data_IF_043174850765
#
_entry.id   IF_043174850765
#
_cell.length_a   1.000
_cell.length_b   1.000
_cell.length_c   1.000
_cell.angle_alpha   90.00
_cell.angle_beta   90.00
_cell.angle_gamma   90.00
#
_symmetry.space_group_name_H-M   'P 1'
#
loop_
_entity.id
_entity.type
_entity.pdbx_description
1 polymer ?
#
# COMPACT_ATOMS: atom_id res chain seq x y z
N UNK A 1 24.51 18.42 -6.94
CA UNK A 1 24.63 16.88 -6.66
C UNK A 1 23.34 16.01 -7.07
N UNK A 2 23.06 15.40 -7.40
CA UNK A 2 21.86 14.48 -7.96
C UNK A 2 22.07 13.15 -7.58
N UNK A 3 21.15 12.82 -6.54
CA UNK A 3 21.43 11.27 -6.47
C UNK A 3 19.76 10.64 -6.35
N UNK A 4 20.09 9.15 -6.54
CA UNK A 4 18.79 8.46 -5.96
C UNK A 4 18.29 7.94 -4.86
N UNK A 5 17.60 7.43 -4.54
CA UNK A 5 17.32 6.62 -3.25
C UNK A 5 16.08 5.92 -3.75
N UNK A 6 15.60 4.93 -2.84
CA UNK A 6 14.78 3.77 -2.93
C UNK A 6 14.27 3.98 -1.22
N UNK A 7 12.89 4.42 -1.25
CA UNK A 7 11.76 4.01 -0.14
C UNK A 7 11.98 2.37 0.49
N UNK A 8 12.67 2.83 1.81
CA UNK A 8 12.84 1.08 2.48
C UNK A 8 11.36 1.12 3.21
N UNK A 9 11.69 -0.30 3.94
CA UNK A 9 10.50 -0.53 4.91
C UNK A 9 10.32 0.16 6.07
N UNK A 10 12.04 1.07 6.29
CA UNK A 10 11.58 1.83 7.45
C UNK A 10 10.92 3.40 6.86
N UNK A 11 10.64 3.57 5.80
CA UNK A 11 9.88 4.85 5.53
C UNK A 11 8.77 4.95 6.12
N UNK A 12 8.30 5.95 6.61
CA UNK A 12 7.15 5.71 7.19
C UNK A 12 5.63 5.64 6.25
N UNK A 13 4.76 5.05 6.58
CA UNK A 13 3.61 5.51 6.17
C UNK A 13 2.82 6.45 6.08
N UNK A 14 3.14 8.05 6.25
CA UNK A 14 2.58 9.15 6.45
C UNK A 14 2.42 10.06 4.81
N UNK A 15 0.80 10.73 5.32
CA UNK A 15 0.43 12.06 4.45
C UNK A 15 0.38 13.36 5.24
N UNK A 16 0.43 13.79 4.90
CA UNK A 16 0.68 15.71 5.50
C UNK A 16 1.89 15.50 5.95
N UNK A 17 1.79 16.77 6.82
CA UNK A 17 2.40 17.13 7.75
C UNK A 17 3.96 16.77 8.07
N UNK A 18 4.48 15.46 8.21
CA UNK A 18 5.85 15.68 8.01
C UNK A 18 6.79 14.38 6.93
N UNK A 19 5.82 13.42 5.93
CA UNK A 19 6.12 12.76 5.24
C UNK A 19 7.32 12.09 5.77
N UNK A 20 7.88 11.69 4.43
CA UNK A 20 9.67 11.20 4.68
C UNK A 20 10.20 12.53 4.54
N UNK A 21 11.05 13.40 5.28
CA UNK A 21 11.59 14.37 4.98
C UNK A 21 13.15 13.82 4.43
N UNK A 22 14.04 14.77 3.55
CA UNK A 22 14.87 14.39 2.98
C UNK A 22 16.04 15.90 2.68
N UNK A 23 16.44 16.15 3.67
CA UNK A 23 17.17 17.77 3.91
C UNK A 23 18.34 17.98 3.69
N UNK A 24 19.13 18.68 2.73
CA UNK A 24 20.17 19.56 2.35
C UNK A 24 20.13 20.68 3.10
N UNK A 25 22.29 21.07 3.36
CA UNK A 25 22.49 21.78 3.92
C UNK A 25 23.96 22.24 3.06
N UNK A 26 24.15 23.46 2.34
CA UNK A 26 25.14 23.91 2.19
C UNK A 26 25.87 24.48 2.75
N UNK A 27 27.03 24.62 3.30
CA UNK A 27 27.88 25.31 3.80
C UNK A 27 28.87 25.97 3.49
N UNK A 28 29.17 27.24 3.07
CA UNK A 28 30.41 27.58 2.83
C UNK A 28 31.05 28.91 3.23
N UNK A 29 32.36 29.10 3.21
CA UNK A 29 33.36 29.79 4.15
C UNK A 29 33.74 31.12 2.92
N UNK A 30 33.23 32.22 3.37
CA UNK A 30 33.31 33.65 2.79
C UNK A 30 35.22 33.85 2.94
N UNK A 31 35.50 33.91 1.81
CA UNK A 31 37.27 34.05 1.60
C UNK A 31 37.59 35.11 2.54
N UNK A 32 38.68 34.85 2.97
CA UNK A 32 39.64 35.43 3.80
C UNK A 32 38.70 35.94 5.00
N UNK A 33 37.56 35.04 5.56
CA UNK A 33 36.69 35.62 6.91
C UNK A 33 36.80 34.36 7.64
N UNK A 34 36.36 34.46 8.98
CA UNK A 34 36.39 33.36 9.35
C UNK A 34 34.54 33.14 9.52
N UNK A 35 33.83 34.00 8.67
CA UNK A 35 32.19 34.17 8.46
C UNK A 35 31.90 32.49 7.75
N UNK A 36 30.91 31.57 7.87
CA UNK A 36 30.59 30.88 7.37
C UNK A 36 28.98 31.41 7.30
N UNK A 37 28.49 30.77 5.47
CA UNK A 37 26.95 31.17 5.52
C UNK A 37 26.23 29.81 5.28
N UNK A 38 25.24 29.06 5.35
CA UNK A 38 24.82 28.44 5.01
C UNK A 38 23.02 28.59 4.17
N UNK A 39 22.97 27.20 3.30
CA UNK A 39 21.41 27.57 2.67
C UNK A 39 21.17 26.34 2.90
N UNK A 40 19.80 26.15 3.55
CA UNK A 40 19.48 24.81 4.10
C UNK A 40 17.86 24.66 3.01
N UNK A 41 17.90 23.55 2.24
CA UNK A 41 16.48 23.12 1.78
C UNK A 41 15.86 21.41 1.96
N UNK A 42 14.76 21.26 1.90
CA UNK A 42 14.55 20.00 1.93
C UNK A 42 12.78 19.62 1.10
N UNK A 43 13.04 18.48 0.81
CA UNK A 43 11.87 17.66 0.26
C UNK A 43 11.42 16.70 1.59
N UNK A 44 10.04 16.19 1.06
CA UNK A 44 8.98 15.41 1.40
C UNK A 44 8.53 14.18 0.66
N UNK A 45 9.25 13.00 0.95
CA UNK A 45 8.34 11.71 0.11
C UNK A 45 6.93 11.30 0.90
N UNK A 46 6.00 11.16 0.15
CA UNK A 46 4.78 10.61 0.42
C UNK A 46 4.93 9.09 0.26
N UNK A 47 4.03 8.36 1.22
CA UNK A 47 4.25 6.47 0.82
C UNK A 47 2.34 6.47 1.67
N UNK A 48 1.85 5.42 0.70
CA UNK A 48 0.70 5.03 0.72
C UNK A 48 0.48 3.46 1.09
N UNK A 49 -0.45 2.96 1.72
CA UNK A 49 -1.05 1.04 1.73
C UNK A 49 -2.10 1.00 1.29
N UNK A 50 -2.51 -0.21 1.58
CA UNK A 50 -3.58 -0.91 1.48
C UNK A 50 -4.00 -1.99 2.58
N UNK A 51 -4.97 -1.74 3.75
CA UNK A 51 -5.08 -2.64 4.58
C UNK A 51 -6.23 -3.67 3.69
N UNK A 52 -6.18 -4.50 3.23
CA UNK A 52 -7.40 -5.69 3.21
C UNK A 52 -7.51 -6.77 3.65
N UNK A 53 -8.41 -6.50 4.51
CA UNK A 53 -9.51 -7.79 5.21
C UNK A 53 -9.56 -8.63 4.24
N UNK A 54 -9.40 -9.89 4.47
CA UNK A 54 -10.08 -11.14 3.98
C UNK A 54 -10.91 -11.75 4.98
N UNK A 55 -11.94 -12.25 4.45
CA UNK A 55 -13.06 -12.78 5.12
C UNK A 55 -13.68 -14.04 4.21
N UNK A 56 -14.28 -15.22 4.85
CA UNK A 56 -15.06 -16.36 4.91
C UNK A 56 -16.30 -15.82 5.46
N UNK A 57 -16.94 -16.62 4.28
CA UNK A 57 -19.11 -15.99 4.39
C UNK A 57 -19.40 -16.81 6.18
N UNK A 58 -18.73 -17.83 6.30
CA UNK A 58 -18.73 -18.92 7.38
C UNK A 58 -17.50 -19.46 8.16
N UNK A 59 -16.28 -18.54 8.32
CA UNK A 59 -15.66 -18.46 9.11
C UNK A 59 -14.42 -19.43 8.86
N UNK A 60 -14.38 -20.44 7.53
CA UNK A 60 -14.08 -21.61 7.64
C UNK A 60 -13.23 -21.93 6.39
N UNK A 61 -12.23 -20.88 5.80
CA UNK A 61 -11.97 -20.64 4.83
C UNK A 61 -10.01 -20.80 5.54
N UNK A 62 -9.07 -21.09 4.13
CA UNK A 62 -7.73 -21.59 4.75
C UNK A 62 -7.13 -19.91 3.98
N UNK A 63 -7.02 -19.46 4.54
CA UNK A 63 -6.03 -17.65 4.31
C UNK A 63 -4.90 -18.41 3.42
N UNK A 64 -3.81 -19.44 3.34
CA UNK A 64 -2.94 -19.52 2.68
C UNK A 64 -3.03 -19.88 1.42
N UNK A 65 -4.33 -20.32 0.82
CA UNK A 65 -4.94 -20.77 -0.56
C UNK A 65 -5.42 -19.35 -0.68
N UNK A 66 -5.19 -18.17 -0.15
CA UNK A 66 -6.05 -17.16 -1.07
C UNK A 66 -4.84 -16.31 -1.53
N UNK A 67 -4.65 -15.67 -2.90
CA UNK A 67 -3.95 -15.24 -3.43
C UNK A 67 -4.26 -14.30 -3.71
N UNK A 68 -3.52 -12.81 -4.14
CA UNK A 68 -4.03 -11.52 -5.02
C UNK A 68 -3.11 -10.89 -5.54
N UNK A 69 -3.47 -10.66 -6.71
CA UNK A 69 -2.34 -9.31 -7.29
C UNK A 69 -2.38 -7.98 -6.86
N UNK A 70 -1.34 -7.46 -7.26
CA UNK A 70 -1.48 -5.65 -6.86
C UNK A 70 -1.14 -5.06 -8.20
N UNK A 71 -2.09 -4.54 -9.37
CA UNK A 71 -1.32 -3.62 -10.44
C UNK A 71 -1.01 -2.56 -10.57
N UNK A 72 -0.70 -1.46 -10.26
CA UNK A 72 -0.71 -0.51 -10.41
C UNK A 72 -1.02 -0.10 -12.22
N UNK A 73 -2.21 0.65 -11.83
CA UNK A 73 -3.28 0.90 -12.90
C UNK A 73 -2.33 2.37 -13.98
N UNK A 74 -2.26 3.17 -13.13
CA UNK A 74 -1.77 4.67 -13.98
C UNK A 74 -0.57 4.29 -14.49
N UNK A 75 0.47 3.74 -14.19
CA UNK A 75 2.05 3.24 -14.29
C UNK A 75 1.98 2.26 -15.42
N UNK A 76 0.72 0.98 -15.37
CA UNK A 76 0.71 -0.51 -15.84
C UNK A 76 1.64 -1.34 -15.47
N UNK A 77 2.06 -1.31 -14.30
CA UNK A 77 3.26 -2.42 -13.73
C UNK A 77 2.41 -3.49 -12.59
N UNK A 78 3.27 -4.33 -12.01
CA UNK A 78 2.60 -5.46 -11.05
C UNK A 78 3.66 -4.88 -9.82
N UNK A 79 3.33 -4.59 -9.14
CA UNK A 79 3.56 -4.40 -7.39
C UNK A 79 4.47 -5.44 -7.28
N UNK A 80 5.82 -5.60 -6.77
CA UNK A 80 6.53 -6.62 -6.32
C UNK A 80 6.98 -5.92 -4.60
N UNK A 81 6.60 -6.81 -3.93
CA UNK A 81 6.84 -6.93 -2.23
C UNK A 81 7.68 -8.00 -1.66
N UNK A 82 8.32 -7.62 -0.28
CA UNK A 82 8.86 -8.62 0.57
C UNK A 82 8.17 -8.45 1.60
N UNK A 83 7.62 -9.96 2.62
CA UNK A 83 6.90 -9.63 3.41
C UNK A 83 7.90 -9.89 4.69
N UNK A 84 7.19 -9.23 5.60
CA UNK A 84 8.03 -9.03 6.99
C UNK A 84 6.76 -9.94 7.95
N UNK A 85 7.45 -10.53 8.07
CA UNK A 85 6.82 -12.33 8.58
C UNK A 85 6.42 -12.02 9.96
N UNK A 86 7.49 -10.85 10.87
CA UNK A 86 7.25 -10.21 12.20
C UNK A 86 6.21 -9.71 12.24
N UNK A 87 6.06 -8.78 11.53
CA UNK A 87 4.98 -7.66 11.39
C UNK A 87 3.44 -8.16 11.10
N UNK A 88 3.61 -8.81 9.44
CA UNK A 88 2.68 -9.46 9.14
C UNK A 88 2.39 -8.04 7.91
N UNK A 89 3.62 -7.52 7.42
CA UNK A 89 3.24 -6.18 6.53
C UNK A 89 4.21 -6.89 5.13
N UNK A 90 3.82 -6.28 3.64
CA UNK A 90 4.19 -6.60 2.66
C UNK A 90 4.57 -4.93 2.38
N UNK A 91 6.42 -4.88 2.56
CA UNK A 91 6.82 -4.01 2.24
C UNK A 91 7.16 -3.92 0.34
N UNK A 92 6.71 -2.62 0.09
CA UNK A 92 7.01 -2.51 -1.23
C UNK A 92 8.74 -2.37 -1.85
N UNK A 93 9.14 -3.46 -2.95
CA UNK A 93 10.58 -3.24 -3.33
C UNK A 93 10.54 -3.01 -4.53
N UNK A 94 9.49 -3.00 -5.57
CA UNK A 94 10.20 -2.89 -6.60
C UNK A 94 8.65 -3.09 -7.71
N UNK A 95 8.74 -3.08 -9.11
CA UNK A 95 7.73 -3.25 -10.09
C UNK A 95 8.31 -4.20 -11.18
N UNK A 96 7.39 -4.89 -11.96
CA UNK A 96 7.51 -5.62 -12.99
C UNK A 96 6.40 -5.96 -14.10
N UNK A 97 6.58 -5.58 -15.09
CA UNK A 97 5.00 -5.63 -16.45
C UNK A 97 5.07 -7.33 -16.49
N UNK A 98 5.51 -8.15 -16.23
CA UNK A 98 4.83 -9.57 -16.11
C UNK A 98 4.37 -10.03 -14.67
N UNK A 99 3.12 -10.45 -15.36
CA UNK A 99 2.05 -10.74 -13.99
C UNK A 99 2.48 -12.27 -13.10
N UNK A 100 3.54 -13.05 -14.37
CA UNK A 100 4.03 -13.91 -13.55
C UNK A 100 5.33 -13.34 -11.98
N UNK A 101 5.63 -12.78 -12.25
CA UNK A 101 7.14 -11.88 -11.94
C UNK A 101 6.12 -11.39 -10.48
N UNK A 102 5.21 -10.72 -10.32
CA UNK A 102 4.26 -10.03 -8.90
C UNK A 102 4.34 -11.14 -7.93
N UNK A 103 4.56 -10.22 -7.20
CA UNK A 103 4.25 -10.97 -6.03
C UNK A 103 2.77 -11.10 -5.34
N UNK A 104 2.78 -12.43 -5.44
CA UNK A 104 1.44 -13.21 -4.98
C UNK A 104 1.03 -12.74 -3.82
N UNK A 105 0.19 -11.49 -3.02
CA UNK A 105 -0.19 -11.51 -1.83
C UNK A 105 -0.76 -12.38 -0.93
N UNK A 106 -0.85 -13.14 0.35
CA UNK A 106 -1.31 -13.65 0.59
C UNK A 106 -1.94 -13.52 2.07
N UNK A 107 -3.04 -13.15 2.76
CA UNK A 107 -3.54 -12.90 4.11
C UNK A 107 -2.67 -13.63 4.84
N UNK A 108 -3.00 -12.91 6.28
CA UNK A 108 -1.65 -14.04 7.39
C UNK A 108 -2.31 -14.62 8.09
N UNK A 109 -1.87 -15.82 7.97
CA UNK A 109 -2.66 -17.48 8.89
C UNK A 109 -2.27 -17.52 10.34
N UNK A 110 -1.54 -16.79 10.35
CA UNK A 110 -0.85 -16.61 12.15
C UNK A 110 -1.54 -15.13 12.38
N UNK A 111 -0.99 -15.32 14.17
CA UNK A 111 -1.91 -14.32 15.02
C UNK A 111 -1.50 -12.85 14.41
N UNK A 112 -0.27 -12.51 13.82
CA UNK A 112 -0.49 -11.10 13.41
C UNK A 112 -1.57 -10.79 12.41
N UNK A 113 -1.45 -10.07 12.39
CA UNK A 113 -2.76 -9.40 11.12
C UNK A 113 -3.26 -10.56 10.26
N UNK A 114 -3.99 -11.31 11.53
CA UNK A 114 -4.61 -12.30 11.12
C UNK A 114 -5.32 -12.01 10.12
N UNK A 115 -5.51 -13.04 8.70
CA UNK A 115 -6.90 -12.26 7.83
C UNK A 115 -6.43 -11.20 7.13
N UNK A 116 -5.32 -10.61 7.46
CA UNK A 116 -5.27 -9.06 6.49
C UNK A 116 -3.94 -9.47 5.48
N UNK A 117 -4.16 -8.99 4.58
CA UNK A 117 -3.26 -8.02 3.47
C UNK A 117 -2.53 -6.99 3.83
N UNK A 118 -1.67 -6.76 4.60
CA UNK A 118 -1.18 -5.14 4.85
C UNK A 118 -0.15 -4.84 3.36
N UNK A 119 0.09 -3.93 2.85
CA UNK A 119 0.77 -3.30 2.46
C UNK A 119 1.27 -2.22 1.93
N UNK A 120 2.37 -1.88 2.07
CA UNK A 120 3.19 -0.38 2.39
C UNK A 120 3.84 -0.03 1.35
N UNK A 121 4.22 1.14 1.25
CA UNK A 121 5.17 2.01 0.13
C UNK A 121 4.11 1.73 -1.26
N UNK A 122 3.11 2.13 -1.02
CA UNK A 122 2.50 2.62 -2.36
C UNK A 122 2.76 4.04 -2.72
N UNK A 123 2.73 4.82 -4.06
CA UNK A 123 2.47 5.86 -4.70
C UNK A 123 0.93 6.08 -4.56
N UNK A 124 0.75 7.22 -4.28
CA UNK A 124 -0.63 8.09 -5.19
C UNK A 124 -0.92 7.89 -6.66
N UNK A 125 -1.52 6.17 -6.60
CA UNK A 125 -1.83 6.25 -7.92
C UNK A 125 -3.12 5.07 -7.63
N UNK A 126 -3.61 4.59 -8.88
CA UNK A 126 -4.98 3.35 -9.09
C UNK A 126 -4.59 2.41 -9.08
N UNK A 127 -5.18 1.70 -8.24
CA UNK A 127 -4.45 0.19 -8.30
C UNK A 127 -5.52 -0.66 -8.81
N UNK A 128 -5.16 -2.09 -9.30
CA UNK A 128 -5.76 -2.83 -9.82
C UNK A 128 -5.97 -4.27 -8.47
N UNK A 129 -6.58 -4.63 -7.88
CA UNK A 129 -6.11 -5.69 -6.82
C UNK A 129 -6.99 -7.00 -7.40
N UNK A 130 -6.62 -8.24 -7.95
CA UNK A 130 -7.46 -9.14 -8.27
C UNK A 130 -6.92 -10.39 -7.65
N UNK A 131 -8.11 -11.01 -6.97
CA UNK A 131 -8.25 -12.70 -6.63
C UNK A 131 -7.99 -13.75 -7.41
N UNK A 132 -7.10 -13.76 -7.76
CA UNK A 132 -5.91 -15.03 -8.52
C UNK A 132 -6.26 -16.56 -7.70
N UNK A 133 -6.20 -16.64 -6.49
CA UNK A 133 -6.79 -17.88 -6.10
C UNK A 133 -7.38 -17.66 -4.75
N UNK A 134 -8.47 -18.48 -4.12
CA UNK A 134 -9.37 -18.65 -3.03
C UNK A 134 -9.38 -20.24 -2.50
N UNK A 135 -9.42 -20.53 -1.64
CA UNK A 135 -9.68 -21.49 -0.94
C UNK A 135 -11.00 -22.39 -1.16
N UNK A 136 -10.66 -23.88 -1.01
CA UNK A 136 -11.33 -24.71 -1.67
C UNK A 136 -13.12 -24.78 -1.54
N UNK A 137 -13.92 -24.62 -2.24
CA UNK A 137 -15.22 -24.56 -1.92
C UNK A 137 -16.01 -23.30 -1.82
N UNK A 138 -15.06 -22.40 -2.36
CA UNK A 138 -15.31 -20.53 -2.23
C UNK A 138 -15.07 -20.55 -3.59
N UNK A 139 -15.92 -18.91 -3.83
CA UNK A 139 -16.35 -18.45 -4.87
C UNK A 139 -15.09 -17.77 -5.41
N UNK A 140 -14.11 -17.36 -6.30
CA UNK A 140 -13.28 -15.95 -6.22
C UNK A 140 -14.25 -14.86 -6.70
N UNK A 141 -13.68 -13.33 -6.69
CA UNK A 141 -14.18 -12.38 -6.73
C UNK A 141 -14.49 -12.68 -8.61
N UNK A 142 -15.80 -12.24 -9.14
CA UNK A 142 -15.87 -12.22 -10.60
C UNK A 142 -15.18 -10.63 -11.05
N UNK A 143 -15.19 -9.28 -9.99
CA UNK A 143 -14.39 -8.41 -10.29
C UNK A 143 -13.42 -7.98 -9.42
N UNK A 144 -12.62 -7.16 -10.49
CA UNK A 144 -11.58 -6.81 -9.88
C UNK A 144 -11.87 -5.43 -9.06
N UNK A 145 -11.20 -5.13 -7.64
CA UNK A 145 -11.31 -4.22 -6.70
C UNK A 145 -10.28 -2.69 -7.39
N UNK A 146 -10.81 -1.87 -7.67
CA UNK A 146 -10.32 -0.79 -7.88
C UNK A 146 -9.85 0.05 -6.50
N UNK A 147 -8.49 0.36 -6.28
CA UNK A 147 -8.59 1.49 -5.21
C UNK A 147 -7.45 2.50 -5.95
N UNK A 148 -8.21 3.83 -5.65
CA UNK A 148 -7.73 4.89 -5.91
C UNK A 148 -7.07 5.99 -5.14
N UNK A 149 -6.00 6.30 -4.83
CA UNK A 149 -5.23 7.11 -3.95
C UNK A 149 -4.81 8.84 -4.65
N UNK A 150 -5.19 9.31 -3.78
CA UNK A 150 -4.95 11.02 -4.27
C UNK A 150 -4.75 11.49 -2.90
N UNK A 151 -3.40 12.43 -3.68
CA UNK A 151 -2.77 13.29 -3.05
C UNK A 151 -2.91 14.45 -2.98
N UNK A 152 -3.36 16.14 -2.66
CA UNK A 152 -3.68 16.95 -3.10
C UNK A 152 -2.77 18.29 -2.17
N UNK A 153 -2.47 19.26 -2.39
CA UNK A 153 -1.95 20.06 -1.55
C UNK A 153 -2.48 20.45 -0.12
N UNK A 154 -1.91 20.04 1.05
CA UNK A 154 -2.66 21.15 2.11
C UNK A 154 -2.45 22.35 2.28
N UNK A 155 -3.15 22.83 3.40
CA UNK A 155 -3.43 24.15 4.01
C UNK A 155 -2.14 24.38 4.78
N UNK A 156 -1.16 23.65 4.82
CA UNK A 156 -0.51 23.12 5.61
C UNK A 156 1.55 23.77 5.15
N UNK A 157 2.13 24.60 5.30
CA UNK A 157 3.81 25.00 4.52
C UNK A 157 4.57 24.66 5.48
N UNK A 158 5.02 24.02 4.79
CA UNK A 158 6.63 23.65 5.12
C UNK A 158 7.32 24.66 5.66
N UNK A 159 7.65 24.66 6.72
CA UNK A 159 8.50 25.88 7.10
C UNK A 159 10.25 26.19 6.98
N UNK A 160 11.00 25.14 6.57
CA UNK A 160 11.83 24.60 5.29
C UNK A 160 11.92 24.90 4.37
N UNK A 161 11.52 24.53 3.46
CA UNK A 161 11.39 24.73 1.74
C UNK A 161 9.76 25.64 1.77
N UNK A 162 9.37 26.60 2.47
CA UNK A 162 8.04 26.93 2.02
C UNK A 162 6.98 26.18 1.21
N UNK A 163 6.52 25.13 0.88
CA UNK A 163 6.07 24.63 -0.27
C UNK A 163 4.86 23.89 0.90
N UNK A 164 3.57 23.67 0.22
CA UNK A 164 2.35 22.87 0.73
C UNK A 164 2.69 21.56 0.93
N UNK A 165 2.48 20.64 1.92
CA UNK A 165 2.68 19.65 2.76
C UNK A 165 1.66 18.90 1.86
N UNK A 166 1.45 17.78 2.05
CA UNK A 166 0.65 16.98 1.16
C UNK A 166 -0.66 16.21 1.94
N UNK A 167 -1.80 16.00 1.73
CA UNK A 167 -3.07 15.49 2.75
C UNK A 167 -3.60 14.35 1.02
N UNK A 168 -3.88 13.46 1.76
CA UNK A 168 -4.53 12.70 0.72
C UNK A 168 -6.18 12.06 1.02
N UNK A 169 -6.56 11.55 -0.44
CA UNK A 169 -7.76 10.69 -0.14
C UNK A 169 -8.09 9.36 -0.65
N UNK A 170 -8.75 8.58 -0.46
CA UNK A 170 -8.71 7.67 -1.28
C UNK A 170 -10.31 6.71 -1.52
N UNK A 171 -10.51 5.99 -2.35
CA UNK A 171 -11.94 5.43 -3.12
C UNK A 171 -11.46 4.35 -3.13
N UNK A 172 -12.31 3.08 -3.31
CA UNK A 172 -12.34 2.00 -3.63
C UNK A 172 -13.90 1.73 -4.48
N UNK A 173 -13.64 1.08 -5.46
CA UNK A 173 -14.40 0.97 -6.29
C UNK A 173 -15.34 2.22 -7.02
N UNK A 174 -14.66 3.32 -6.96
CA UNK A 174 -15.07 4.69 -6.97
C UNK A 174 -16.28 4.83 -5.85
N UNK A 175 -15.91 4.74 -4.85
CA UNK A 175 -16.69 5.44 -3.45
C UNK A 175 -15.62 5.49 -2.63
N UNK A 176 -15.51 7.12 -2.13
CA UNK A 176 -14.61 7.24 -0.93
C UNK A 176 -14.82 6.59 0.38
N UNK A 177 -13.75 6.38 0.77
CA UNK A 177 -13.25 5.86 1.88
C UNK A 177 -12.14 6.36 2.78
N UNK A 178 -12.69 6.61 4.40
CA UNK A 178 -11.60 7.16 4.88
C UNK A 178 -10.40 6.85 5.33
N UNK A 179 -9.47 6.94 5.21
CA UNK A 179 -8.09 6.19 5.29
C UNK A 179 -8.00 5.81 6.47
N UNK A 180 -6.80 4.86 7.25
CA UNK A 180 -7.01 4.63 8.47
C UNK A 180 -5.69 5.18 9.12
N UNK A 181 -5.59 5.33 10.37
CA UNK A 181 -3.61 5.56 11.14
C UNK A 181 -3.14 4.13 10.96
N UNK A 182 -2.20 4.29 11.08
CA UNK A 182 -0.57 3.34 10.92
C UNK A 182 0.30 3.74 12.67
N UNK A 183 -0.23 3.21 13.56
CA UNK A 183 0.13 2.89 14.50
C UNK A 183 0.65 4.61 15.40
N UNK A 184 -0.81 4.94 15.11
CA UNK A 184 -1.21 6.24 15.98
C UNK A 184 -0.45 8.02 15.48
N UNK A 185 0.14 7.25 14.04
CA UNK A 185 0.66 8.63 13.05
C UNK A 185 -0.59 8.73 12.32
N UNK A 186 -0.32 9.81 11.59
CA UNK A 186 -1.58 10.41 10.37
C UNK A 186 -1.28 9.39 9.68
N UNK A 187 -2.55 8.89 9.06
CA UNK A 187 -2.54 7.58 8.65
C UNK A 187 -2.98 7.74 6.74
N UNK A 188 -1.69 6.69 6.09
CA UNK A 188 -2.40 6.46 4.83
C UNK A 188 -2.65 5.03 4.34
N UNK A 189 -3.55 4.75 5.20
CA UNK A 189 -3.71 3.14 4.66
C UNK A 189 -4.99 3.32 4.34
N UNK A 190 -5.76 2.67 2.88
CA UNK A 190 -6.60 2.44 2.59
C UNK A 190 -7.30 1.08 3.03
N UNK A 191 -8.09 1.14 4.17
CA UNK A 191 -9.12 -0.22 4.60
C UNK A 191 -9.95 -0.58 3.19
N UNK A 192 -9.80 -1.88 2.93
CA UNK A 192 -11.32 -2.70 2.57
C UNK A 192 -11.49 -3.94 2.87
N UNK A 193 -12.31 -4.73 2.39
CA UNK A 193 -12.71 -6.27 2.76
C UNK A 193 -12.86 -6.42 1.83
N UNK A 194 -12.49 -7.98 1.71
CA UNK A 194 -13.19 -9.20 0.81
C UNK A 194 -13.74 -10.30 1.15
N UNK A 195 -14.62 -10.36 0.97
CA UNK A 195 -15.69 -12.04 1.56
C UNK A 195 -15.63 -12.84 0.49
N UNK A 196 -15.35 -14.16 0.37
CA UNK A 196 -15.21 -14.93 -0.26
C UNK A 196 -16.93 -15.81 0.27
N UNK A 197 -17.66 -16.26 -0.73
CA UNK A 197 -18.57 -17.17 -0.28
C UNK A 197 -18.50 -18.81 -0.68
N UNK A 198 -18.86 -19.64 -0.47
CA UNK A 198 -19.09 -20.89 -0.67
C UNK A 198 -20.13 -21.11 -1.60
N UNK A 199 -19.37 -21.92 -2.50
CA UNK A 199 -20.17 -22.24 -3.99
C UNK A 199 -20.98 -23.38 -3.56
N UNK A 200 -22.55 -23.26 -4.19
CA UNK A 200 -22.83 -24.43 -4.13
C UNK A 200 -22.34 -25.34 -4.69
N UNK A 201 -22.51 -26.48 -3.73
CA UNK A 201 -22.41 -28.11 -4.36
C UNK A 201 -24.04 -27.96 -5.12
N UNK A 202 -23.97 -28.60 -6.16
CA UNK A 202 -25.31 -28.92 -6.77
C UNK A 202 -25.13 -30.22 -5.98
N UNK A 203 -25.81 -30.94 -5.11
CA UNK A 203 -26.55 -32.44 -4.38
C UNK A 203 -26.70 -33.30 -6.22
N UNK A 204 -25.03 -34.52 -5.23
CA UNK A 204 -25.22 -35.67 -6.50
C UNK A 204 -26.43 -36.41 -6.42
N UNK A 205 -26.95 -36.03 -7.52
CA UNK A 205 -28.68 -36.46 -7.67
C UNK A 205 -28.29 -37.94 -9.03
N UNK A 206 -27.45 -38.71 -8.19
CA UNK A 206 -27.33 -39.97 -9.02
C UNK A 206 -28.37 -40.81 -8.74
N UNK A 207 -29.14 -40.53 -9.99
CA UNK A 207 -30.56 -41.53 -10.39
C UNK A 207 -29.90 -43.10 -10.81
N UNK A 208 -30.23 -43.91 -9.90
CA UNK A 208 -29.84 -45.21 -9.93
C UNK A 208 -30.89 -45.71 -11.47
N UNK A 209 -30.58 -45.56 -12.62
CA UNK A 209 -31.41 -46.00 -13.68
C UNK A 209 -31.12 -48.14 -13.91
#
# INVERSE_FOLDING_TARGET
ITYACTVNSDAAVVYGDSGNPNDVTLTWKRTNTEYYDTLTDDCHVYTYGIDLTKEFSDNNGNFDNVKFLLKNATDNYFVQAELNKSEGIYYVTGHTEKEADATKFSPMSGEVNHGKVMVKGLEDDSYIITEVATDAGYTLLKENITVDIVSSDSTTICSVCGKALKTASAKVNGKDVAMTEDNGSVSALVPLTITNTRGFDLPKTGGRG
#
